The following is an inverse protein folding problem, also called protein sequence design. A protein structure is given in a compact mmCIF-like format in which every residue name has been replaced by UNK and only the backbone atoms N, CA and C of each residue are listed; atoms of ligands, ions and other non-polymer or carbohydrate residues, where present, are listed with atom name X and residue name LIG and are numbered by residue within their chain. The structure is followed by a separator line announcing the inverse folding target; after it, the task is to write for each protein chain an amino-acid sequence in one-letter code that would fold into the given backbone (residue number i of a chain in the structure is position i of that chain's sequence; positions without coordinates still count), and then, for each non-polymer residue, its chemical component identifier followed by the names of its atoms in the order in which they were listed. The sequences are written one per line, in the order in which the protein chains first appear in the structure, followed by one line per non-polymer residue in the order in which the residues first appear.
data_IF_019959163103
#
_entry.id   IF_019959163103
#
_cell.length_a   1.000
_cell.length_b   1.000
_cell.length_c   1.000
_cell.angle_alpha   90.00
_cell.angle_beta   90.00
_cell.angle_gamma   90.00
#
_symmetry.space_group_name_H-M   'P 1'
#
loop_
_entity.id
_entity.type
_entity.pdbx_description
1 polymer ?
#
# COMPACT_ATOMS: atom_id res chain seq x y z
N UNK A 1 -8.41 13.20 -8.09
CA UNK A 1 -7.60 12.29 -7.38
C UNK A 1 -7.40 12.31 -6.35
N UNK A 2 -7.51 11.51 -5.21
CA UNK A 2 -7.40 11.54 -3.73
C UNK A 2 -5.67 12.06 -3.46
N UNK A 3 -6.14 12.54 -2.14
CA UNK A 3 -4.10 12.91 -1.52
C UNK A 3 -3.94 11.68 -1.19
N UNK A 4 -2.14 11.81 -1.26
CA UNK A 4 -1.40 10.74 -1.05
C UNK A 4 -1.32 10.23 -0.10
N UNK A 5 -1.40 11.19 1.28
CA UNK A 5 -1.50 10.86 2.64
C UNK A 5 -2.71 9.75 3.03
N UNK A 6 -3.87 9.86 2.48
CA UNK A 6 -5.11 9.08 2.25
C UNK A 6 -4.92 8.40 1.61
N UNK A 7 -4.58 7.71 0.05
CA UNK A 7 -3.96 6.83 -0.19
C UNK A 7 -3.32 5.64 0.20
N UNK A 8 -2.16 6.47 0.72
CA UNK A 8 -1.53 5.41 1.74
C UNK A 8 -2.14 4.94 2.73
N UNK A 9 -2.61 5.41 3.50
CA UNK A 9 -3.67 5.03 4.68
C UNK A 9 -4.77 3.88 4.10
N UNK A 10 -5.55 4.21 3.60
CA UNK A 10 -5.92 3.19 2.59
C UNK A 10 -5.33 1.50 2.34
N UNK A 11 -4.09 2.18 1.42
CA UNK A 11 -2.84 0.49 1.28
C UNK A 11 -2.40 0.06 2.50
N UNK A 12 -2.29 0.84 3.70
CA UNK A 12 -1.95 0.83 5.68
C UNK A 12 -3.07 -0.54 5.70
N UNK A 13 -4.36 -0.18 5.60
CA UNK A 13 -5.46 -1.02 6.28
C UNK A 13 -5.89 -1.68 5.15
N UNK A 14 -5.77 -2.22 3.88
CA UNK A 14 -5.74 -3.26 3.70
C UNK A 14 -4.52 -4.29 3.66
N UNK A 15 -3.19 -3.91 3.80
CA UNK A 15 -2.08 -4.29 3.98
C UNK A 15 -2.30 -4.98 5.32
N UNK A 16 -2.51 -4.43 6.03
CA UNK A 16 -3.06 -4.71 7.64
C UNK A 16 -3.59 -6.06 7.87
N UNK A 17 -5.20 -5.79 7.12
CA UNK A 17 -6.08 -7.23 7.22
C UNK A 17 -5.19 -8.34 6.28
N UNK A 18 -4.56 -7.95 5.16
CA UNK A 18 -3.94 -9.15 4.65
C UNK A 18 -2.99 -10.03 5.78
N UNK A 19 -1.96 -9.10 6.34
CA UNK A 19 -0.48 -9.70 7.24
C UNK A 19 -1.70 -10.10 8.39
N UNK A 20 -2.52 -9.97 8.64
CA UNK A 20 -2.92 -10.71 10.23
C UNK A 20 -3.95 -11.88 9.96
N UNK A 21 -3.93 -12.68 10.89
CA UNK A 21 -4.64 -14.02 11.16
C UNK A 21 -5.72 -14.49 10.00
N UNK A 22 -6.53 -12.51 10.43
CA UNK A 22 -7.96 -13.35 9.96
C UNK A 22 -8.40 -12.91 8.69
N UNK A 23 -7.50 -12.43 7.69
CA UNK A 23 -7.11 -11.83 6.33
C UNK A 23 -7.04 -13.60 5.57
N UNK A 24 -6.27 -14.51 6.44
CA UNK A 24 -5.70 -15.21 5.85
C UNK A 24 -6.50 -16.42 5.64
N UNK A 25 -7.83 -17.08 6.70
CA UNK A 25 -9.02 -17.56 6.60
C UNK A 25 -10.46 -17.05 6.19
N UNK A 26 -10.29 -16.02 5.49
CA UNK A 26 -11.19 -15.23 4.68
C UNK A 26 -11.38 -15.28 3.04
N UNK A 27 -9.87 -14.66 2.32
CA UNK A 27 -9.32 -15.01 1.66
C UNK A 27 -10.11 -13.74 0.42
N UNK A 28 -10.73 -12.75 1.56
CA UNK A 28 -11.70 -11.97 0.97
C UNK A 28 -11.17 -10.52 0.27
N UNK A 29 -10.10 -9.91 0.85
CA UNK A 29 -10.11 -8.31 0.64
C UNK A 29 -9.28 -8.14 0.29
N UNK A 30 -8.12 -8.40 -0.47
CA UNK A 30 -7.38 -8.83 -1.98
C UNK A 30 -7.74 -8.35 -3.16
N UNK A 31 -9.17 -9.31 -3.13
CA UNK A 31 -10.16 -9.50 -4.37
C UNK A 31 -11.17 -8.26 -4.23
N UNK A 32 -11.18 -7.31 -3.07
CA UNK A 32 -11.82 -6.31 -3.60
C UNK A 32 -11.44 -5.41 -4.53
N UNK A 33 -12.44 -4.63 -5.51
CA UNK A 33 -12.26 -3.61 -6.29
C UNK A 33 -12.01 -2.69 -5.62
N UNK A 34 -11.36 -1.83 -4.33
CA UNK A 34 -11.14 -1.12 -3.58
C UNK A 34 -9.10 -1.07 -3.74
N UNK A 35 -9.35 -2.61 -3.48
CA UNK A 35 -7.38 -2.49 -3.85
C UNK A 35 -7.02 -1.99 -5.32
N UNK A 36 -7.99 -2.37 -6.43
CA UNK A 36 -7.11 -2.17 -7.58
C UNK A 36 -7.22 -0.64 -8.06
N UNK A 37 -8.29 0.03 -7.25
CA UNK A 37 -8.25 1.79 -6.93
C UNK A 37 -7.21 2.22 -6.11
N UNK A 38 -6.68 1.61 -5.23
CA UNK A 38 -5.86 1.94 -4.26
C UNK A 38 -4.46 2.11 -5.14
N UNK A 39 -4.33 0.78 -5.55
CA UNK A 39 -3.46 0.20 -6.46
C UNK A 39 -2.86 1.09 -7.77
N UNK A 40 -4.11 1.48 -8.69
CA UNK A 40 -3.76 2.54 -9.39
C UNK A 40 -3.06 3.54 -8.92
N UNK A 41 -4.01 4.23 -8.32
CA UNK A 41 -3.96 5.13 -7.62
C UNK A 41 -1.95 5.86 -7.27
N UNK A 42 -1.44 4.44 -6.19
CA UNK A 42 -0.32 4.27 -6.07
C UNK A 42 0.48 4.61 -7.17
N UNK A 43 0.55 3.62 -8.42
CA UNK A 43 0.64 3.60 -9.92
C UNK A 43 1.47 5.34 -10.30
N UNK A 44 -0.25 5.86 -10.09
CA UNK A 44 -0.24 7.14 -10.61
C UNK A 44 0.95 8.03 -10.12
N UNK A 45 0.55 8.16 -8.76
CA UNK A 45 1.94 8.85 -8.08
C UNK A 45 2.87 8.48 -8.36
N UNK A 46 3.48 6.95 -8.61
CA UNK A 46 4.82 6.85 -8.43
C UNK A 46 5.22 7.45 -10.09
N UNK A 47 4.62 7.18 -10.82
CA UNK A 47 5.04 7.78 -12.34
C UNK A 47 4.55 9.41 -12.75
N UNK A 48 4.72 10.00 -11.44
CA UNK A 48 4.40 11.95 -11.82
C UNK A 48 5.92 12.27 -11.64
N UNK A 49 6.59 13.04 -12.18
CA UNK A 49 7.83 13.90 -12.06
C UNK A 49 7.92 14.05 -10.41
N UNK A 50 9.23 13.83 -9.68
CA UNK A 50 9.78 14.33 -8.61
C UNK A 50 9.95 15.46 -8.40
N UNK A 51 9.90 16.22 -7.69
CA UNK A 51 10.97 17.28 -7.48
C UNK A 51 11.21 17.87 -6.43
N UNK A 52 10.98 16.10 -5.73
CA UNK A 52 11.53 16.54 -3.83
C UNK A 52 11.27 14.96 -3.27
N UNK A 53 11.39 14.68 -2.15
CA UNK A 53 11.52 13.19 -1.79
C UNK A 53 9.82 12.34 -2.09
N UNK A 54 10.08 11.00 -2.86
CA UNK A 54 8.90 10.82 -2.87
C UNK A 54 8.47 9.32 -2.28
N UNK A 55 7.22 9.55 -1.83
CA UNK A 55 6.79 8.42 -0.81
C UNK A 55 6.20 7.36 -1.02
N UNK A 56 6.36 7.23 -2.47
CA UNK A 56 5.21 5.79 -3.00
C UNK A 56 6.87 4.53 -2.95
N UNK A 57 7.62 4.56 -2.89
CA UNK A 57 8.55 3.70 -2.88
C UNK A 57 8.53 2.20 -2.79
N UNK A 58 7.82 2.37 -0.76
CA UNK A 58 7.09 1.53 -0.28
C UNK A 58 5.59 1.10 -0.67
N UNK A 59 5.28 2.13 -1.01
CA UNK A 59 3.39 1.67 -1.62
C UNK A 59 3.56 0.83 -2.79
N UNK A 60 4.91 1.15 -3.98
CA UNK A 60 4.68 -0.07 -5.15
C UNK A 60 4.94 -1.10 -4.94
N UNK A 61 6.25 -1.35 -3.95
CA UNK A 61 6.65 -2.53 -3.40
C UNK A 61 5.37 -3.25 -3.00
N UNK A 62 4.64 -2.41 -1.71
CA UNK A 62 3.29 -3.11 -1.13
C UNK A 62 2.33 -3.80 -2.23
N UNK A 63 2.22 -2.88 -3.15
CA UNK A 63 0.83 -3.41 -4.42
C UNK A 63 1.74 -4.49 -4.69
N UNK A 64 2.85 -4.32 -5.26
CA UNK A 64 3.31 -5.82 -6.28
C UNK A 64 3.28 -6.91 -5.63
N UNK A 65 3.81 -6.91 -4.19
CA UNK A 65 3.66 -7.83 -2.78
C UNK A 65 2.25 -8.62 -2.90
N UNK A 66 1.23 -7.66 -2.35
CA UNK A 66 -0.24 -7.57 -2.45
C UNK A 66 -0.74 -8.83 -3.35
N UNK A 67 -0.50 -8.10 -5.07
CA UNK A 67 -0.77 -8.62 -6.09
C UNK A 67 -0.13 -10.28 -6.31
N UNK A 68 1.26 -10.00 -6.54
CA UNK A 68 1.94 -11.65 -6.12
C UNK A 68 1.54 -12.61 -4.86
N UNK A 69 0.80 -12.08 -4.08
CA UNK A 69 0.53 -12.74 -3.16
C UNK A 69 -0.86 -13.54 -3.44
N UNK A 70 -2.17 -12.52 -3.94
CA UNK A 70 -3.27 -12.66 -4.65
C UNK A 70 -3.11 -13.63 -5.70
N UNK A 71 -2.05 -13.18 -6.32
CA UNK A 71 -2.35 -14.42 -7.79
C UNK A 71 -1.57 -15.81 -7.80
N UNK A 72 -0.69 -15.88 -6.76
CA UNK A 72 0.16 -16.86 -6.32
C UNK A 72 -1.03 -17.63 -5.72
N UNK A 73 -0.38 -18.79 -4.90
CA UNK A 73 -1.08 -20.41 -4.13
C UNK A 73 -1.54 -19.73 -2.87
N UNK A 74 -1.74 -18.46 -2.29
CA UNK A 74 -2.10 -17.62 -1.25
C UNK A 74 -1.62 -18.50 0.25
N UNK A 75 -0.33 -19.05 -0.17
CA UNK A 75 0.09 -19.65 1.04
C UNK A 75 0.44 -19.16 2.60
N UNK A 76 0.08 -18.90 3.46
CA UNK A 76 0.20 -18.38 5.17
C UNK A 76 1.74 -18.12 5.33
N UNK A 77 2.68 -18.98 4.67
CA UNK A 77 4.23 -19.31 3.98
C UNK A 77 4.98 -17.90 2.98
N UNK A 78 4.04 -17.73 2.72
CA UNK A 78 4.24 -16.98 1.68
C UNK A 78 5.19 -16.22 1.40
N UNK A 79 6.31 -15.69 0.84
CA UNK A 79 7.54 -14.56 1.24
C UNK A 79 6.89 -13.30 0.63
N UNK A 80 5.97 -13.46 -0.39
CA UNK A 80 4.93 -11.70 -0.34
C UNK A 80 4.32 -11.44 0.88
N UNK A 81 3.71 -12.48 1.61
CA UNK A 81 2.63 -11.99 3.01
C UNK A 81 4.24 -11.39 4.17
N UNK A 82 5.50 -12.05 3.87
CA UNK A 82 6.38 -11.57 4.94
C UNK A 82 7.08 -10.27 4.53
N UNK A 83 7.13 -9.90 2.97
CA UNK A 83 7.25 -8.81 2.50
C UNK A 83 6.41 -7.19 2.98
N UNK A 84 4.88 -7.80 2.32
CA UNK A 84 4.30 -6.83 2.85
C UNK A 84 3.95 -6.79 4.62
N UNK A 85 4.60 -7.92 5.44
CA UNK A 85 4.83 -7.04 6.70
C UNK A 85 5.93 -6.39 7.16
N UNK A 86 6.86 -6.60 6.65
CA UNK A 86 8.30 -5.55 6.57
C UNK A 86 7.87 -4.54 6.24
N UNK A 87 7.26 -4.15 5.03
CA UNK A 87 6.54 -2.61 4.51
C UNK A 87 6.16 -2.25 5.16
N UNK A 88 5.34 -2.30 5.98
CA UNK A 88 3.85 -1.64 7.04
C UNK A 88 4.57 -0.91 7.64
N UNK A 89 5.73 -0.93 8.37
CA UNK A 89 6.06 0.62 9.13
C UNK A 89 6.71 1.26 8.22
N UNK A 90 7.42 0.99 7.45
CA UNK A 90 7.98 2.25 6.26
C UNK A 90 6.57 2.76 5.60
N UNK A 91 5.67 2.07 5.25
CA UNK A 91 4.33 2.88 4.57
C UNK A 91 3.52 3.51 5.68
N UNK A 92 4.09 3.34 7.11
CA UNK A 92 3.03 4.56 8.03
C UNK A 92 3.75 5.94 7.95
N UNK A 93 5.53 5.69 7.74
CA UNK A 93 6.36 6.88 8.25
C UNK A 93 6.12 7.70 6.93
N UNK A 94 6.17 7.02 5.48
CA UNK A 94 5.57 7.73 4.18
C UNK A 94 3.90 8.35 4.39
N UNK A 95 3.73 7.37 4.91
CA UNK A 95 1.81 8.79 5.07
C UNK A 95 1.60 9.86 6.17
N UNK A 96 2.82 9.56 6.84
CA UNK A 96 3.00 10.89 7.48
C UNK A 96 3.64 11.58 7.05
N UNK A 97 4.59 11.27 6.22
CA UNK A 97 5.64 12.43 5.52
C UNK A 97 4.69 13.33 4.75
N UNK A 98 4.06 12.35 3.30
CA UNK A 98 2.83 12.75 3.14
C UNK A 98 2.04 14.11 3.34
N UNK A 99 1.66 13.75 4.43
CA UNK A 99 0.59 14.48 5.27
C UNK A 99 1.14 15.66 5.52
N UNK A 100 2.12 16.07 5.69
CA UNK A 100 2.60 16.65 6.41
C UNK A 100 3.49 17.67 4.55
N UNK A 101 3.73 17.46 3.94
CA UNK A 101 3.89 17.60 2.37
C UNK A 101 3.11 18.34 1.94
N UNK A 102 1.91 17.59 2.21
CA UNK A 102 0.09 18.04 1.38
C UNK A 102 -0.22 19.38 2.54
N UNK A 103 -0.06 19.47 3.88
CA UNK A 103 -0.13 20.68 4.71
C UNK A 103 0.94 21.97 4.22
N UNK A 104 1.71 21.24 4.47
CA UNK A 104 2.74 22.23 3.78
C UNK A 104 2.53 23.14 2.82
N UNK A 105 2.12 22.35 1.38
CA UNK A 105 1.64 23.16 0.23
C UNK A 105 0.47 23.85 0.20
N UNK A 106 -0.36 23.42 1.23
CA UNK A 106 -2.02 24.83 1.32
C UNK A 106 -1.59 25.55 2.48
N UNK A 107 -0.26 25.82 2.79
CA UNK A 107 0.31 27.31 3.51
C UNK A 107 0.50 27.96 2.99
#
# INVERSE_FOLDING_TARGET
MRELSKTLGALIDIASHVVTRHGLTLAGNIVSGQFAEVAAEVRAADARPSEGIRCTNAALAMVIALEAYRDGDRDPGSPWLMIAGALLPILRADAWRALNDEKEARR
#
